data_IF_019306252803
#
_entry.id   IF_019306252803
#
_cell.length_a   1.000
_cell.length_b   1.000
_cell.length_c   1.000
_cell.angle_alpha   90.00
_cell.angle_beta   90.00
_cell.angle_gamma   90.00
#
_symmetry.space_group_name_H-M   'P 1'
#
loop_
_entity.id
_entity.type
_entity.pdbx_description
1 polymer ?
#
# COMPACT_ATOMS: atom_id res chain seq x y z
N UNK A 1 -3.95 13.44 20.02
CA UNK A 1 -3.52 12.36 20.41
C UNK A 1 -2.85 11.25 19.26
N UNK A 2 -1.61 11.05 19.72
CA UNK A 2 -0.35 11.32 20.51
C UNK A 2 0.68 10.50 19.40
N UNK A 3 2.06 11.65 19.89
CA UNK A 3 3.10 11.46 18.46
C UNK A 3 4.37 9.91 18.64
N UNK A 4 3.44 8.81 19.16
CA UNK A 4 4.27 7.92 19.63
C UNK A 4 3.95 6.95 18.34
N UNK A 5 5.26 6.22 17.14
CA UNK A 5 4.96 5.55 16.48
C UNK A 5 4.92 4.21 17.01
N UNK A 6 3.46 3.31 16.62
CA UNK A 6 2.81 1.94 17.06
C UNK A 6 3.28 0.84 16.07
N UNK A 7 3.65 1.49 14.49
CA UNK A 7 4.01 0.22 13.88
C UNK A 7 4.36 1.06 12.39
N UNK A 8 5.11 0.09 11.53
CA UNK A 8 6.08 0.36 10.23
C UNK A 8 5.61 -0.75 9.45
N UNK A 9 5.37 -0.05 8.21
CA UNK A 9 5.56 -0.49 6.94
C UNK A 9 6.49 -0.23 5.58
N UNK A 10 6.69 -0.82 5.14
CA UNK A 10 7.71 -0.63 3.92
C UNK A 10 7.19 -0.83 2.69
N UNK A 11 7.36 -0.08 1.60
CA UNK A 11 6.51 -0.34 0.35
C UNK A 11 7.36 0.49 -0.51
N UNK A 12 7.56 0.00 -1.75
CA UNK A 12 8.24 1.11 -3.16
C UNK A 12 8.13 -0.39 -3.61
N UNK A 13 8.44 0.32 -5.60
CA UNK A 13 9.16 -0.08 -6.59
C UNK A 13 9.62 -1.84 -6.87
N UNK A 14 9.21 -3.06 -7.04
CA UNK A 14 10.20 -4.46 -6.80
C UNK A 14 11.80 -4.24 -6.98
N UNK A 15 12.09 -3.64 -7.76
CA UNK A 15 13.79 -3.23 -8.27
C UNK A 15 14.65 -2.66 -7.27
N UNK A 16 13.63 -1.79 -6.10
CA UNK A 16 14.61 -0.88 -5.47
C UNK A 16 15.40 -2.30 -4.19
N UNK A 17 14.10 -3.00 -3.92
CA UNK A 17 14.27 -4.52 -3.12
C UNK A 17 14.89 -5.26 -3.33
N UNK A 18 16.62 -5.37 -4.13
CA UNK A 18 17.29 -6.66 -4.26
C UNK A 18 17.00 -7.63 -3.49
N UNK A 19 16.88 -7.77 -2.73
CA UNK A 19 16.68 -9.30 -1.82
C UNK A 19 15.36 -9.74 -2.15
N UNK A 20 14.15 -8.91 -2.61
CA UNK A 20 12.86 -9.30 -3.11
C UNK A 20 13.09 -9.88 -4.50
N UNK A 21 13.58 -8.68 -5.06
CA UNK A 21 14.12 -8.80 -6.91
C UNK A 21 14.65 -10.27 -7.09
N UNK A 22 15.83 -10.73 -6.17
CA UNK A 22 16.72 -11.90 -6.39
C UNK A 22 16.17 -13.40 -6.30
N UNK A 23 14.55 -12.63 -5.53
CA UNK A 23 14.34 -14.01 -4.41
C UNK A 23 13.88 -15.29 -5.47
N UNK A 24 14.25 -16.49 -4.91
CA UNK A 24 13.61 -17.59 -5.14
C UNK A 24 12.76 -18.22 -5.05
N UNK A 25 12.29 -17.89 -3.35
CA UNK A 25 10.96 -18.00 -2.84
C UNK A 25 10.02 -17.12 -3.14
N UNK A 26 9.84 -16.28 -3.68
CA UNK A 26 9.10 -15.12 -4.25
C UNK A 26 9.55 -14.51 -5.28
N UNK A 27 9.33 -15.43 -6.10
CA UNK A 27 9.74 -15.30 -7.68
C UNK A 27 8.60 -13.86 -8.57
N UNK A 28 8.97 -13.20 -9.43
CA UNK A 28 7.95 -12.17 -10.06
C UNK A 28 7.13 -13.66 -10.45
N UNK A 29 5.62 -13.34 -10.48
CA UNK A 29 4.41 -14.00 -11.05
C UNK A 29 4.05 -13.61 -12.95
N UNK A 30 4.42 -12.61 -13.19
CA UNK A 30 4.26 -12.03 -14.41
C UNK A 30 5.52 -10.74 -14.30
N UNK A 31 4.90 -9.81 -15.62
CA UNK A 31 6.09 -8.89 -15.57
C UNK A 31 5.08 -7.02 -15.81
N UNK A 32 4.33 -7.31 -14.42
CA UNK A 32 3.48 -6.11 -14.18
C UNK A 32 4.79 -5.50 -13.31
N UNK A 33 4.95 -4.53 -13.35
CA UNK A 33 5.92 -3.42 -12.66
C UNK A 33 5.75 -3.14 -10.96
N UNK A 34 5.07 -3.87 -10.45
CA UNK A 34 4.35 -4.20 -9.14
C UNK A 34 5.24 -3.64 -7.99
N UNK A 35 4.82 -2.60 -6.98
CA UNK A 35 5.20 -2.59 -5.64
C UNK A 35 5.21 -2.83 -5.21
N UNK A 36 6.07 -2.96 -3.93
CA UNK A 36 6.48 -4.34 -2.85
C UNK A 36 5.88 -4.07 -1.41
N UNK A 37 5.20 -4.74 -0.78
CA UNK A 37 5.46 -4.37 1.09
C UNK A 37 6.03 -5.89 1.52
N UNK A 38 7.63 -5.54 1.86
CA UNK A 38 8.41 -6.79 1.92
C UNK A 38 8.77 -6.91 3.77
N UNK A 39 8.10 -5.75 4.28
CA UNK A 39 7.67 -6.14 5.88
C UNK A 39 6.76 -5.07 6.19
N UNK A 40 6.00 -5.50 7.74
CA UNK A 40 4.76 -4.86 8.07
C UNK A 40 4.79 -5.23 9.61
N UNK A 41 4.87 -3.91 10.60
CA UNK A 41 5.04 -4.77 11.93
C UNK A 41 4.35 -3.79 13.28
N UNK A 42 3.87 -3.93 14.16
CA UNK A 42 2.87 -3.21 15.33
C UNK A 42 3.26 -4.23 15.90
N UNK A 43 3.14 -3.25 17.00
CA UNK A 43 4.25 -3.13 18.86
C UNK A 43 2.79 -4.45 19.34
N UNK A 44 3.47 -5.11 20.19
CA UNK A 44 2.67 -6.26 20.73
C UNK A 44 1.53 -5.67 20.92
N UNK A 45 1.21 -4.45 22.11
CA UNK A 45 0.22 -3.92 22.83
C UNK A 45 -0.80 -3.58 22.07
N UNK A 46 -0.63 -3.25 20.54
CA UNK A 46 -1.33 -2.47 19.33
C UNK A 46 -1.95 -3.97 18.75
N UNK A 47 -1.29 -4.70 18.74
CA UNK A 47 -1.88 -6.14 17.92
C UNK A 47 -3.51 -6.37 17.91
N UNK A 48 -3.87 -6.88 17.01
CA UNK A 48 -5.57 -7.23 16.96
C UNK A 48 -6.24 -6.40 16.70
N UNK A 49 -5.90 -5.03 17.03
CA UNK A 49 -6.71 -3.51 16.96
C UNK A 49 -6.97 -3.06 15.42
N UNK A 50 -6.96 -3.73 14.31
CA UNK A 50 -6.65 -3.25 12.91
C UNK A 50 -5.76 -2.77 12.44
N UNK A 51 -5.03 -2.30 13.04
CA UNK A 51 -3.71 -1.47 12.69
C UNK A 51 -3.05 -1.60 11.76
N UNK A 52 -2.59 -3.01 11.87
CA UNK A 52 -1.75 -3.50 10.40
C UNK A 52 -3.07 -3.45 9.26
N UNK A 53 -3.93 -3.57 8.88
CA UNK A 53 -4.93 -3.43 8.03
C UNK A 53 -5.11 -2.63 7.71
N UNK A 54 -5.53 -0.91 8.65
CA UNK A 54 -5.26 -0.04 8.43
C UNK A 54 -3.93 0.45 7.69
N UNK A 55 -2.53 0.21 8.10
CA UNK A 55 -1.43 0.45 7.01
C UNK A 55 -1.46 -0.03 5.79
N UNK A 56 -1.83 -1.13 5.84
CA UNK A 56 -2.03 -1.97 4.35
C UNK A 56 -2.65 -1.04 3.57
N UNK A 57 -3.58 -0.76 3.78
CA UNK A 57 -4.70 0.05 3.16
C UNK A 57 -4.03 0.91 2.93
N UNK A 58 -3.42 2.01 3.53
CA UNK A 58 -2.92 3.59 3.21
C UNK A 58 -1.98 3.12 2.61
N UNK A 59 -0.80 1.83 2.80
CA UNK A 59 0.28 1.83 1.81
C UNK A 59 -0.03 1.39 -0.28
N UNK A 60 -1.28 0.86 -0.05
CA UNK A 60 -2.13 0.80 -1.42
C UNK A 60 -2.26 2.19 -1.93
N UNK A 61 -3.05 2.81 -1.16
CA UNK A 61 -3.07 4.09 -1.65
C UNK A 61 -2.55 5.16 -1.75
N UNK A 62 -1.24 4.71 -1.30
CA UNK A 62 -0.11 6.10 -1.06
C UNK A 62 0.79 5.63 -2.56
N UNK A 63 0.79 3.68 -2.86
CA UNK A 63 1.47 3.31 -4.12
C UNK A 63 0.47 4.17 -5.24
N UNK A 64 -0.48 4.01 -5.21
CA UNK A 64 -1.66 4.60 -6.26
C UNK A 64 -1.60 6.00 -6.55
N UNK A 65 -0.94 6.73 -5.68
CA UNK A 65 -1.20 8.11 -6.12
C UNK A 65 0.10 8.65 -6.17
N UNK A 66 1.19 7.58 -6.25
CA UNK A 66 2.21 7.51 -7.04
C UNK A 66 2.57 6.56 -8.07
N UNK A 67 1.63 5.92 -9.04
CA UNK A 67 1.63 5.68 -9.81
C UNK A 67 1.64 4.04 -10.34
N UNK A 68 1.68 3.65 -9.40
CA UNK A 68 1.96 1.99 -8.76
C UNK A 68 0.57 1.24 -9.89
N UNK A 69 1.01 0.50 -10.57
CA UNK A 69 -0.11 -0.69 -11.29
C UNK A 69 -0.77 -1.31 -10.86
N UNK A 70 0.29 -2.02 -9.41
CA UNK A 70 -0.17 -3.07 -8.25
C UNK A 70 0.69 -2.76 -7.01
N UNK A 71 0.17 -3.66 -6.34
CA UNK A 71 1.35 -3.71 -4.59
C UNK A 71 1.17 -5.34 -4.75
N UNK A 72 2.24 -6.01 -4.31
CA UNK A 72 2.24 -7.15 -3.77
C UNK A 72 2.88 -7.20 -2.31
N UNK A 73 2.26 -8.22 -1.70
CA UNK A 73 3.38 -8.88 -0.40
C UNK A 73 3.03 -10.36 -0.51
N UNK A 74 4.04 -10.90 0.51
CA UNK A 74 4.56 -12.08 0.23
C UNK A 74 4.29 -13.05 1.48
N UNK A 75 3.14 -12.75 2.13
CA UNK A 75 3.00 -13.34 3.66
C UNK A 75 3.16 -14.88 3.83
N UNK A 76 3.14 -15.34 4.94
CA UNK A 76 3.09 -16.49 5.41
C UNK A 76 1.79 -17.40 4.82
N UNK A 77 1.47 -18.42 4.45
CA UNK A 77 0.71 -19.59 3.93
C UNK A 77 0.48 -20.09 5.40
N UNK A 78 -1.05 -20.43 5.79
CA UNK A 78 -1.94 -21.08 6.36
C UNK A 78 -1.76 -20.69 8.08
N UNK A 79 -2.45 -21.38 8.76
CA UNK A 79 -3.00 -20.62 9.96
C UNK A 79 -2.13 -21.18 11.16
N UNK A 80 -0.94 -21.75 10.84
CA UNK A 80 -0.26 -22.23 11.95
C UNK A 80 0.81 -20.80 12.83
N UNK A 81 0.67 -20.73 14.04
CA UNK A 81 0.65 -19.59 15.15
C UNK A 81 2.61 -19.77 14.83
N UNK A 82 3.09 -18.61 14.53
CA UNK A 82 4.59 -18.45 13.90
C UNK A 82 5.60 -17.53 15.12
N UNK A 83 6.74 -18.28 15.16
CA UNK A 83 7.88 -17.44 15.73
C UNK A 83 7.76 -16.04 15.60
N UNK A 84 8.15 -15.05 16.43
CA UNK A 84 8.09 -13.62 16.52
C UNK A 84 9.03 -13.49 15.37
N UNK A 85 9.98 -13.86 14.85
CA UNK A 85 11.34 -13.81 13.66
C UNK A 85 10.50 -13.74 12.18
N UNK A 86 9.31 -14.29 11.88
CA UNK A 86 8.79 -13.83 10.57
C UNK A 86 7.36 -13.61 10.87
N UNK A 87 7.24 -13.18 12.08
CA UNK A 87 5.83 -11.88 12.18
C UNK A 87 5.96 -10.47 11.29
N UNK A 88 6.84 -10.61 10.67
CA UNK A 88 7.23 -8.99 9.67
C UNK A 88 6.26 -9.52 8.37
N UNK A 89 6.47 -10.20 7.83
CA UNK A 89 6.18 -10.71 6.94
C UNK A 89 3.91 -10.73 6.93
N UNK A 90 3.75 -10.61 7.98
CA UNK A 90 2.12 -10.56 8.33
C UNK A 90 1.33 -11.94 7.37
N UNK A 91 0.80 -12.13 7.86
CA UNK A 91 -0.55 -13.35 7.21
C UNK A 91 -1.95 -13.19 6.26
N UNK A 92 -1.60 -14.01 5.16
CA UNK A 92 -2.46 -14.25 4.24
C UNK A 92 -4.03 -13.77 4.75
N UNK A 93 -4.39 -13.85 6.02
CA UNK A 93 -5.91 -12.81 6.17
C UNK A 93 -5.96 -11.62 6.59
N UNK A 94 -5.10 -11.45 7.07
CA UNK A 94 -4.69 -9.84 6.96
C UNK A 94 -4.51 -8.73 5.58
N UNK A 95 -4.06 -9.19 4.70
CA UNK A 95 -3.66 -8.84 3.20
C UNK A 95 -5.21 -9.14 2.97
N UNK A 96 -6.00 -10.14 3.00
CA UNK A 96 -7.07 -10.72 2.10
C UNK A 96 -8.10 -9.63 3.12
N UNK A 97 -8.07 -9.38 4.21
CA UNK A 97 -9.02 -8.08 4.54
C UNK A 97 -8.66 -6.83 4.01
N UNK A 98 -7.17 -6.83 3.50
CA UNK A 98 -6.89 -5.32 2.99
C UNK A 98 -7.21 -5.34 1.50
N UNK A 99 -7.97 -6.69 1.34
CA UNK A 99 -8.30 -6.31 -0.60
C UNK A 99 -7.10 -7.07 -1.35
N UNK A 100 -6.19 -7.66 -0.77
CA UNK A 100 -5.50 -8.22 -1.82
C UNK A 100 -6.23 -9.64 -2.23
N UNK A 101 -5.43 -10.37 -3.23
CA UNK A 101 -6.22 -11.69 -3.64
C UNK A 101 -4.69 -12.91 -3.62
N UNK A 102 -4.93 -13.59 -3.94
CA UNK A 102 -3.63 -14.66 -3.96
C UNK A 102 -3.50 -15.06 -5.23
N UNK A 103 -2.38 -14.53 -5.69
CA UNK A 103 -2.11 -15.03 -7.19
C UNK A 103 -0.92 -16.27 -7.80
N UNK A 104 -0.93 -16.31 -6.67
CA UNK A 104 0.41 -17.77 -6.50
C UNK A 104 0.27 -18.58 -4.77
N UNK A 105 0.46 -19.83 -4.95
CA UNK A 105 0.58 -20.73 -4.34
C UNK A 105 1.64 -20.51 -3.54
N UNK A 106 1.85 -21.78 -2.37
CA UNK A 106 3.19 -22.29 -1.77
C UNK A 106 4.20 -22.97 -3.10
N UNK A 107 5.31 -22.62 -3.23
CA UNK A 107 6.32 -23.36 -3.98
C UNK A 107 6.09 -24.67 -4.01
N UNK A 108 6.28 -25.70 -4.48
CA UNK A 108 6.50 -27.13 -4.44
C UNK A 108 7.92 -27.22 -3.66
N UNK A 109 8.95 -26.79 -3.93
CA UNK A 109 10.22 -27.40 -4.09
C UNK A 109 10.88 -25.90 -3.04
N UNK A 110 10.53 -25.74 -1.47
CA UNK A 110 10.80 -24.98 -0.87
C UNK A 110 12.01 -25.74 0.08
N UNK A 111 12.97 -24.90 0.25
CA UNK A 111 14.31 -25.31 1.29
C UNK A 111 13.96 -25.66 2.16
N UNK A 112 14.06 -27.13 3.05
CA UNK A 112 14.08 -27.14 4.18
C UNK A 112 14.06 -26.20 5.39
N UNK A 113 13.16 -25.62 6.05
CA UNK A 113 12.99 -24.50 7.44
C UNK A 113 12.88 -23.31 6.60
N UNK A 114 12.46 -23.21 5.16
CA UNK A 114 11.86 -22.04 4.88
C UNK A 114 10.17 -21.76 5.14
N UNK A 115 9.92 -20.74 5.74
CA UNK A 115 9.00 -20.34 5.76
C UNK A 115 8.16 -20.38 4.50
N UNK A 116 7.09 -21.25 4.04
CA UNK A 116 6.12 -21.12 2.84
C UNK A 116 5.36 -19.45 3.21
N UNK A 117 5.60 -19.17 1.88
CA UNK A 117 4.95 -17.85 1.48
C UNK A 117 3.87 -18.19 0.30
N UNK A 118 3.14 -17.17 0.27
CA UNK A 118 2.32 -17.15 -1.17
C UNK A 118 2.52 -15.88 -1.57
N UNK A 119 2.25 -15.80 -2.91
CA UNK A 119 2.24 -14.74 -3.21
C UNK A 119 1.05 -13.80 -3.31
N UNK A 120 0.64 -12.79 -2.84
CA UNK A 120 -0.54 -11.59 -2.71
C UNK A 120 -0.46 -10.46 -3.39
N UNK A 121 -1.71 -10.29 -4.59
CA UNK A 121 -1.30 -8.82 -5.04
C UNK A 121 -3.01 -8.42 -4.95
N UNK A 122 -2.46 -6.94 -4.66
CA UNK A 122 -4.07 -6.03 -5.39
C UNK A 122 -3.54 -5.09 -6.78
N UNK A 123 -4.84 -4.82 -7.39
CA UNK A 123 -4.61 -3.83 -8.30
C UNK A 123 -4.98 -2.83 -8.41
N UNK A 124 -4.23 -1.74 -8.77
CA UNK A 124 -4.72 -0.56 -8.80
C UNK A 124 -5.37 0.04 -10.08
N UNK A 125 -6.66 0.35 -9.82
CA UNK A 125 -7.53 0.76 -10.89
C UNK A 125 -7.13 2.56 -11.33
N UNK A 126 -6.67 2.83 -12.37
CA UNK A 126 -6.50 3.99 -12.81
C UNK A 126 -8.21 4.93 -12.23
N UNK A 127 -7.96 5.50 -11.62
CA UNK A 127 -9.38 6.47 -10.84
C UNK A 127 -9.48 7.54 -12.41
N UNK A 128 -10.43 7.10 -13.33
CA UNK A 128 -10.82 8.05 -14.62
C UNK A 128 -10.82 9.32 -13.51
N UNK A 129 -10.16 10.18 -14.13
CA UNK A 129 -10.83 11.70 -12.73
C UNK A 129 -12.44 11.79 -13.47
N UNK A 130 -13.09 12.21 -12.10
CA UNK A 130 -14.47 12.28 -12.12
C UNK A 130 -15.03 14.13 -12.84
N UNK A 131 -15.50 13.67 -13.97
CA UNK A 131 -15.24 14.59 -15.03
C UNK A 131 -16.35 16.29 -14.23
N UNK A 132 -17.45 15.35 -13.10
CA UNK A 132 -17.96 16.70 -12.20
C UNK A 132 -16.92 17.66 -11.47
N UNK A 133 -15.75 16.60 -11.06
CA UNK A 133 -14.82 17.78 -10.10
C UNK A 133 -13.80 18.88 -11.14
N UNK A 134 -13.93 18.70 -12.59
CA UNK A 134 -13.53 19.01 -13.59
C UNK A 134 -14.10 20.68 -13.94
N UNK A 135 -15.47 21.08 -13.59
CA UNK A 135 -16.41 21.83 -14.04
C UNK A 135 -16.09 22.60 -12.93
N UNK A 136 -15.47 22.16 -11.65
CA UNK A 136 -16.11 23.13 -10.51
C UNK A 136 -15.14 24.31 -9.76
N UNK A 137 -13.81 23.54 -10.58
CA UNK A 137 -12.73 24.51 -10.74
C UNK A 137 -12.80 25.35 -11.90
N UNK A 138 -13.13 25.14 -13.06
CA UNK A 138 -13.44 26.12 -13.82
C UNK A 138 -14.59 27.62 -13.63
N UNK A 139 -15.41 27.07 -12.89
CA UNK A 139 -16.38 28.30 -11.90
C UNK A 139 -16.10 29.02 -11.22
N UNK A 140 -15.17 28.93 -10.58
CA UNK A 140 -14.89 29.51 -9.41
C UNK A 140 -14.09 30.96 -9.24
N UNK A 141 -14.12 31.10 -10.37
CA UNK A 141 -12.57 32.70 -10.09
C UNK A 141 -13.40 33.81 -11.10
N UNK A 142 -14.38 34.60 -10.67
CA UNK A 142 -13.97 35.69 -11.10
C UNK A 142 -15.11 36.73 -9.84
N UNK A 143 -14.53 37.40 -9.14
CA UNK A 143 -14.85 38.55 -8.44
C UNK A 143 -15.14 40.07 -9.15
N UNK A 144 -15.84 40.77 -9.27
CA UNK A 144 -15.78 41.58 -9.63
C UNK A 144 -15.00 43.14 -9.14
N UNK A 145 -14.04 43.37 -9.79
CA UNK A 145 -13.18 44.48 -8.94
C UNK A 145 -14.07 46.18 -9.12
N UNK A 146 -14.77 46.30 -8.13
CA UNK A 146 -15.49 47.82 -7.89
C UNK A 146 -14.24 49.22 -8.08
N UNK A 147 -14.16 49.81 -9.01
CA UNK A 147 -12.95 51.31 -8.86
C UNK A 147 -13.51 51.80 -7.85
N UNK A 148 -12.61 52.65 -6.93
CA UNK A 148 -13.12 53.64 -6.32
C UNK A 148 -12.97 55.01 -6.80
N UNK A 149 -14.43 55.75 -6.26
CA UNK A 149 -13.92 57.44 -7.21
C UNK A 149 -12.98 58.05 -6.63
N UNK A 150 -12.77 59.05 -7.06
CA UNK A 150 -12.02 59.96 -7.26
C UNK A 150 -12.76 61.03 -6.68
N UNK A 151 -12.58 61.57 -5.09
CA UNK A 151 -12.86 62.70 -4.39
C UNK A 151 -11.90 63.42 -4.20
N UNK A 152 -12.65 64.78 -3.93
CA UNK A 152 -11.85 66.27 -3.81
C UNK A 152 -10.17 66.99 -4.45
N UNK A 153 -9.88 68.01 -4.90
CA UNK A 153 -10.38 69.23 -3.75
C UNK A 153 -10.77 70.53 -4.58
N UNK A 154 -11.53 71.29 -4.70
CA UNK A 154 -11.10 72.69 -4.26
C UNK A 154 -12.28 73.48 -4.70
#
# INVERSE_FOLDING_TARGET
QGGEPIGFISLGPRYDFSRIEHSRATPPVDDVAAWVIPCITVRRGHRGQGVAVAMIRAAVEYAGRRGAPAVEAYPRAGRKRVHDDFAYFGTDAMFRKAGFRQVRGVLPDLPKGWAPRVTMRTTIRKRTPDARRAHRDRNGSALPVRSPEKRSSV
#
